data_IF_100195935598
#
_entry.id   IF_100195935598
#
_cell.length_a   1.000
_cell.length_b   1.000
_cell.length_c   1.000
_cell.angle_alpha   90.00
_cell.angle_beta   90.00
_cell.angle_gamma   90.00
#
_symmetry.space_group_name_H-M   'P 1'
#
loop_
_entity.id
_entity.type
_entity.pdbx_description
1 polymer ?
#
# COMPACT_ATOMS: atom_id res chain seq x y z
N UNK A 1 23.58 -16.51 0.70
CA UNK A 1 23.53 -15.12 0.13
C UNK A 1 23.49 -15.17 -1.42
N UNK A 2 24.21 -16.33 -1.69
CA UNK A 2 24.66 -16.42 -3.45
C UNK A 2 23.28 -17.39 -4.44
N UNK A 3 22.60 -17.66 -3.63
CA UNK A 3 20.97 -18.22 -4.27
C UNK A 3 20.30 -17.00 -4.55
N UNK A 4 20.02 -16.21 -3.72
CA UNK A 4 19.15 -15.49 -3.34
C UNK A 4 19.62 -13.78 -3.92
N UNK A 5 20.69 -13.74 -4.63
CA UNK A 5 21.03 -12.83 -5.77
C UNK A 5 20.49 -13.18 -7.09
N UNK A 6 20.64 -14.71 -7.51
CA UNK A 6 20.27 -15.41 -8.61
C UNK A 6 18.75 -15.34 -8.58
N UNK A 7 17.62 -15.66 -7.36
CA UNK A 7 16.49 -15.44 -8.01
C UNK A 7 15.91 -13.80 -8.01
N UNK A 8 16.79 -13.05 -7.64
CA UNK A 8 16.13 -11.96 -7.55
C UNK A 8 16.50 -11.52 -9.26
N UNK A 9 17.74 -11.68 -10.02
CA UNK A 9 18.24 -11.83 -11.27
C UNK A 9 17.53 -12.35 -11.97
N UNK A 10 16.55 -13.53 -12.29
CA UNK A 10 15.60 -14.40 -12.48
C UNK A 10 14.15 -13.69 -12.95
N UNK A 11 14.15 -12.57 -11.50
CA UNK A 11 12.63 -11.94 -11.25
C UNK A 11 12.84 -11.12 -12.08
N UNK A 12 13.96 -10.26 -11.91
CA UNK A 12 14.52 -9.16 -12.46
C UNK A 12 13.63 -9.28 -14.45
N UNK A 13 14.19 -10.74 -14.61
CA UNK A 13 14.70 -10.75 -16.26
C UNK A 13 13.47 -11.32 -16.33
N UNK A 14 12.28 -11.94 -15.51
CA UNK A 14 10.85 -12.44 -15.87
C UNK A 14 10.00 -11.05 -15.58
N UNK A 15 10.40 -10.12 -15.44
CA UNK A 15 9.75 -8.66 -15.15
C UNK A 15 9.87 -7.94 -16.77
N UNK A 16 11.45 -7.85 -16.57
CA UNK A 16 11.71 -7.24 -18.19
C UNK A 16 11.73 -7.66 -19.50
N UNK A 17 11.11 -8.95 -19.50
CA UNK A 17 10.54 -10.08 -20.73
C UNK A 17 9.01 -9.78 -20.69
N UNK A 18 8.39 -9.48 -19.24
CA UNK A 18 6.99 -9.83 -20.06
C UNK A 18 6.63 -8.43 -20.57
N UNK A 19 7.40 -7.12 -20.92
CA UNK A 19 6.50 -5.93 -21.68
C UNK A 19 6.37 -6.46 -23.10
N UNK A 20 5.36 -6.75 -23.82
CA UNK A 20 5.33 -6.65 -24.91
C UNK A 20 5.54 -5.36 -25.45
N UNK A 21 6.58 -5.14 -26.29
CA UNK A 21 6.66 -3.66 -27.10
C UNK A 21 6.01 -3.56 -27.73
N UNK A 22 4.94 -3.57 -27.20
CA UNK A 22 3.45 -2.95 -28.21
C UNK A 22 3.57 -1.42 -28.49
N UNK A 23 4.30 -1.11 -29.46
CA UNK A 23 3.54 0.24 -30.02
C UNK A 23 2.98 1.54 -29.40
N UNK A 24 2.80 2.64 -28.84
CA UNK A 24 2.55 3.97 -28.92
C UNK A 24 1.24 3.25 -27.49
N UNK A 25 1.32 2.51 -26.32
CA UNK A 25 0.92 2.98 -25.46
C UNK A 25 1.62 4.15 -24.77
N UNK A 26 1.06 5.32 -24.69
CA UNK A 26 1.81 6.11 -23.26
C UNK A 26 1.56 5.37 -21.70
N UNK A 27 2.54 4.97 -21.66
CA UNK A 27 2.79 4.42 -20.32
C UNK A 27 2.65 5.54 -19.32
N UNK A 28 1.39 5.63 -18.80
CA UNK A 28 0.83 6.57 -17.52
C UNK A 28 1.25 5.84 -16.31
N UNK A 29 2.32 6.83 -15.62
CA UNK A 29 2.13 6.21 -13.89
C UNK A 29 1.63 7.23 -13.57
N UNK A 30 1.19 6.64 -12.18
CA UNK A 30 0.30 7.26 -11.28
C UNK A 30 1.44 6.98 -9.73
N UNK A 31 2.13 8.16 -9.00
CA UNK A 31 2.37 7.85 -7.51
C UNK A 31 1.36 8.53 -6.25
N UNK A 32 1.48 7.80 -5.57
CA UNK A 32 0.65 8.41 -4.58
C UNK A 32 1.15 8.37 -2.91
N UNK A 33 1.33 8.79 -1.94
CA UNK A 33 0.90 8.42 -0.69
C UNK A 33 -0.57 8.54 0.20
N UNK A 34 -0.91 7.74 0.81
CA UNK A 34 -1.40 7.81 2.38
C UNK A 34 -1.04 8.28 3.92
N UNK A 35 -1.83 9.43 4.89
CA UNK A 35 -1.29 9.56 5.98
C UNK A 35 -2.60 9.26 6.43
N UNK A 36 -2.31 8.81 7.88
CA UNK A 36 -3.43 8.29 8.75
C UNK A 36 -3.31 8.26 10.02
N UNK A 37 -4.22 7.31 10.62
CA UNK A 37 -4.42 6.49 11.99
C UNK A 37 -5.03 5.35 11.39
N UNK A 38 -4.91 4.39 12.72
CA UNK A 38 -5.03 3.06 12.90
C UNK A 38 -5.12 2.57 13.92
N UNK A 39 -4.88 0.79 13.74
CA UNK A 39 -4.84 -0.31 15.04
C UNK A 39 -4.04 -1.23 13.95
N UNK A 40 -2.80 -1.55 15.17
CA UNK A 40 -2.13 -2.74 14.81
C UNK A 40 -2.39 -3.22 16.14
N UNK A 41 -2.25 -5.27 15.26
CA UNK A 41 -2.82 -5.59 16.22
C UNK A 41 -1.88 -7.44 15.87
N UNK A 42 -0.95 -8.05 16.88
CA UNK A 42 -0.12 -8.92 16.99
C UNK A 42 -0.65 -10.15 17.81
N UNK A 43 -0.10 -10.63 18.60
CA UNK A 43 0.32 -11.36 19.50
C UNK A 43 0.09 -10.67 20.84
N UNK A 44 0.30 -9.35 20.68
CA UNK A 44 -0.34 -8.04 21.50
C UNK A 44 -1.32 -7.54 21.96
N UNK A 45 -2.02 -6.47 22.53
CA UNK A 45 -3.23 -5.85 22.84
C UNK A 45 -3.08 -5.13 21.56
N UNK A 46 -4.02 -4.57 20.96
CA UNK A 46 -4.34 -3.96 19.70
C UNK A 46 -3.55 -2.35 20.52
N UNK A 47 -3.35 -1.93 19.23
CA UNK A 47 -1.83 -0.23 19.76
C UNK A 47 -2.47 0.72 18.94
N UNK A 48 -2.69 1.70 19.48
CA UNK A 48 -3.17 2.84 18.49
C UNK A 48 -1.90 3.27 17.59
N UNK A 49 -1.53 3.33 16.45
CA UNK A 49 -0.72 3.99 15.70
C UNK A 49 -1.13 4.80 14.22
N UNK A 50 0.46 5.57 13.77
CA UNK A 50 -0.13 5.99 12.80
C UNK A 50 0.67 5.74 11.72
N UNK A 51 0.00 5.88 10.60
CA UNK A 51 -0.02 4.95 9.17
C UNK A 51 0.63 5.82 8.10
N UNK A 52 1.66 5.53 7.64
CA UNK A 52 2.28 6.13 5.85
C UNK A 52 1.99 4.88 4.94
N UNK A 53 1.82 5.06 3.71
CA UNK A 53 2.25 4.13 2.81
C UNK A 53 2.57 5.08 1.51
N UNK A 54 3.91 4.72 0.64
CA UNK A 54 3.65 5.19 -0.30
C UNK A 54 3.31 4.17 -1.40
N UNK A 55 2.95 4.64 -2.57
CA UNK A 55 2.87 3.95 -3.78
C UNK A 55 3.01 4.23 -5.05
N UNK A 56 2.87 3.33 -6.05
CA UNK A 56 2.86 3.56 -7.39
C UNK A 56 1.41 2.64 -8.37
N UNK A 57 1.54 3.11 -9.48
CA UNK A 57 0.29 2.54 -10.06
C UNK A 57 0.39 2.71 -11.50
N UNK A 58 0.11 2.32 -12.23
CA UNK A 58 0.76 1.60 -13.98
C UNK A 58 -1.28 2.56 -14.06
N UNK A 59 -1.50 2.37 -15.65
CA UNK A 59 -2.56 2.80 -16.05
C UNK A 59 -2.82 1.99 -17.08
N UNK A 60 -2.16 1.26 -17.06
CA UNK A 60 -2.21 -0.17 -18.21
C UNK A 60 -3.16 -1.23 -17.27
N UNK A 61 -4.34 -1.39 -17.52
CA UNK A 61 -4.86 -2.48 -16.93
C UNK A 61 -4.90 -3.90 -16.89
N UNK A 62 -4.83 -4.81 -15.83
CA UNK A 62 -4.23 -6.25 -15.75
C UNK A 62 -5.09 -7.20 -16.68
N UNK A 63 -6.48 -7.43 -16.15
CA UNK A 63 -7.36 -7.26 -17.02
C UNK A 63 -9.04 -6.31 -16.55
N UNK A 64 -9.99 -6.04 -17.37
CA UNK A 64 -11.38 -5.77 -16.89
C UNK A 64 -11.77 -4.06 -16.06
N UNK A 65 -10.42 -3.12 -16.00
CA UNK A 65 -10.54 -2.27 -15.32
C UNK A 65 -9.64 -2.22 -14.25
N UNK A 66 -8.86 -3.56 -14.06
CA UNK A 66 -8.40 -3.47 -12.39
C UNK A 66 -6.93 -2.98 -12.81
N UNK A 67 -6.33 -1.90 -12.46
CA UNK A 67 -5.23 -1.50 -12.33
C UNK A 67 -3.88 -1.96 -11.24
N UNK A 68 -2.81 -2.38 -11.57
CA UNK A 68 -1.57 -2.77 -10.45
C UNK A 68 -1.21 -1.87 -9.82
N UNK A 69 -1.46 -1.81 -8.44
CA UNK A 69 -0.67 -0.97 -7.32
C UNK A 69 0.21 -1.31 -6.32
N UNK A 70 1.98 -1.18 -6.82
CA UNK A 70 2.36 -1.32 -5.69
C UNK A 70 2.98 -0.33 -4.22
N UNK A 71 2.41 -1.06 -3.71
CA UNK A 71 2.74 -0.28 -2.12
C UNK A 71 3.89 -0.77 -0.96
N UNK A 72 4.24 0.53 -0.01
CA UNK A 72 5.06 0.17 1.33
C UNK A 72 4.18 0.96 1.79
N UNK A 73 4.31 -0.18 2.88
CA UNK A 73 3.21 0.53 4.43
C UNK A 73 3.92 0.75 5.53
N UNK A 74 3.83 1.36 5.53
CA UNK A 74 4.20 1.73 7.70
C UNK A 74 3.52 2.25 8.63
N UNK A 75 3.65 1.46 9.69
CA UNK A 75 2.96 1.65 10.76
C UNK A 75 3.22 1.64 12.44
N UNK A 76 3.77 2.56 12.83
CA UNK A 76 4.37 3.22 14.30
C UNK A 76 3.23 3.27 15.35
N UNK A 77 3.18 3.02 16.52
CA UNK A 77 3.00 3.40 17.87
C UNK A 77 2.92 4.86 17.79
N UNK A 78 1.42 5.27 17.74
CA UNK A 78 0.94 6.54 18.06
C UNK A 78 2.02 7.29 19.11
N UNK A 79 2.21 6.60 20.46
CA UNK A 79 3.43 7.60 21.45
C UNK A 79 4.62 7.41 20.85
N UNK A 80 4.76 7.28 19.56
CA UNK A 80 6.44 7.01 19.81
C UNK A 80 6.60 8.63 18.67
N UNK A 81 5.79 9.66 18.40
CA UNK A 81 5.14 10.82 18.41
C UNK A 81 5.11 11.67 19.01
N UNK A 82 5.05 11.33 19.98
CA UNK A 82 4.11 12.06 21.42
C UNK A 82 5.16 12.25 22.36
N UNK A 83 5.81 13.85 22.52
CA UNK A 83 6.70 13.91 23.25
C UNK A 83 6.52 13.61 24.53
N UNK A 84 7.70 13.39 25.47
CA UNK A 84 7.90 13.08 26.62
C UNK A 84 7.29 11.23 27.40
N UNK A 85 6.78 10.58 25.87
CA UNK A 85 6.80 9.20 26.84
C UNK A 85 7.56 8.61 26.42
N UNK A 86 8.18 7.86 27.60
CA UNK A 86 9.22 7.32 27.76
C UNK A 86 8.49 5.78 27.92
N UNK A 87 8.99 4.57 26.43
CA UNK A 87 9.13 3.14 26.84
C UNK A 87 10.01 2.54 25.85
N UNK A 88 10.05 1.64 26.65
CA UNK A 88 11.18 0.58 26.32
C UNK A 88 11.30 0.26 24.74
N UNK A 89 10.27 0.05 24.47
CA UNK A 89 9.93 0.00 22.91
C UNK A 89 8.76 0.77 22.21
N UNK A 90 8.57 1.00 20.94
CA UNK A 90 7.37 1.58 20.40
C UNK A 90 7.21 0.38 19.41
N UNK A 91 6.12 -0.52 19.59
CA UNK A 91 5.47 -1.69 18.18
C UNK A 91 5.32 -0.90 16.60
N UNK A 92 6.31 -1.29 15.85
CA UNK A 92 5.75 -0.80 14.58
C UNK A 92 5.67 -2.61 13.50
N UNK A 93 4.92 -1.99 12.33
CA UNK A 93 5.25 -2.60 11.33
C UNK A 93 5.37 -2.24 9.85
N UNK A 94 6.08 -2.51 8.95
CA UNK A 94 6.28 -2.13 7.90
C UNK A 94 5.82 -3.07 6.80
N UNK A 95 5.44 -2.74 5.35
CA UNK A 95 4.62 -4.03 4.36
C UNK A 95 5.15 -3.60 3.22
N UNK A 96 5.26 -4.26 2.20
CA UNK A 96 4.75 -4.29 0.62
C UNK A 96 3.46 -4.70 0.04
N UNK A 97 2.85 -4.32 -0.06
CA UNK A 97 0.92 -4.86 -0.66
C UNK A 97 1.88 -4.57 -2.57
N UNK A 98 0.90 -5.37 -2.83
CA UNK A 98 0.42 -5.68 -4.32
C UNK A 98 -1.22 -5.97 -4.54
N UNK A 99 -1.71 -4.41 -5.02
CA UNK A 99 -3.42 -4.62 -5.15
C UNK A 99 -3.73 -4.52 -6.55
N UNK A 100 -4.39 -4.96 -7.09
CA UNK A 100 -5.67 -4.73 -7.92
C UNK A 100 -6.55 -3.60 -7.76
N UNK A 101 -6.68 -2.54 -8.16
CA UNK A 101 -7.43 -1.13 -8.11
C UNK A 101 -8.45 -1.42 -8.65
N UNK A 102 -9.61 -0.81 -8.82
CA UNK A 102 -10.86 -1.00 -9.37
C UNK A 102 -10.81 0.77 -9.26
N UNK A 103 -11.56 1.89 -10.41
CA UNK A 103 -11.68 3.02 -9.70
C UNK A 103 -13.35 3.13 -10.41
N UNK A 104 -14.36 3.52 -9.82
CA UNK A 104 -15.87 4.30 -10.82
C UNK A 104 -15.76 5.31 -10.70
N UNK A 105 -16.58 6.29 -11.33
CA UNK A 105 -16.50 7.83 -11.30
C UNK A 105 -17.43 8.22 -11.26
N UNK A 106 -18.25 9.17 -10.58
CA UNK A 106 -19.25 9.76 -10.33
C UNK A 106 -19.24 10.99 -10.68
N UNK A 107 -20.11 11.83 -11.22
CA UNK A 107 -20.30 13.24 -11.80
C UNK A 107 -18.98 14.19 -12.30
N UNK A 108 -18.44 12.77 -12.96
CA UNK A 108 -17.15 13.45 -13.54
C UNK A 108 -16.28 13.58 -13.08
N UNK A 109 -16.22 14.09 -11.55
CA UNK A 109 -15.17 13.99 -10.85
C UNK A 109 -15.00 13.58 -8.90
N UNK A 110 -15.96 13.29 -8.64
CA UNK A 110 -15.51 12.17 -7.58
C UNK A 110 -15.37 10.74 -7.82
N UNK A 111 -14.61 10.36 -7.38
CA UNK A 111 -14.06 8.49 -7.60
C UNK A 111 -14.39 7.94 -6.35
N UNK A 112 -14.65 6.59 -6.31
CA UNK A 112 -14.08 5.60 -5.58
C UNK A 112 -13.73 4.53 -5.90
N UNK A 113 -12.32 4.23 -5.53
CA UNK A 113 -11.21 3.20 -5.57
C UNK A 113 -11.26 2.20 -4.81
N UNK A 114 -11.71 0.96 -4.80
CA UNK A 114 -11.75 -0.63 -4.42
C UNK A 114 -10.59 -1.23 -4.82
N UNK A 115 -9.29 -1.37 -3.91
CA UNK A 115 -8.63 -2.52 -3.69
C UNK A 115 -8.47 -3.28 -2.92
N UNK A 116 -7.89 -4.71 -3.84
CA UNK A 116 -7.84 -6.06 -3.09
C UNK A 116 -6.31 -6.41 -3.87
N UNK A 117 -5.41 -6.88 -2.90
CA UNK A 117 -3.93 -7.83 -2.89
C UNK A 117 -3.01 -8.36 -2.08
N UNK A 118 -2.23 -8.82 -2.29
CA UNK A 118 -1.15 -9.71 -1.24
C UNK A 118 -0.60 -8.27 -0.35
N UNK A 119 -0.38 -8.84 0.39
CA UNK A 119 0.51 -8.13 1.73
C UNK A 119 1.63 -8.94 2.10
N UNK A 120 2.85 -8.29 2.25
CA UNK A 120 4.06 -9.26 2.92
C UNK A 120 4.20 -8.34 4.18
N UNK A 121 3.72 -8.50 5.14
CA UNK A 121 3.86 -7.59 6.23
C UNK A 121 5.35 -8.10 7.52
N UNK A 122 6.48 -7.59 7.55
CA UNK A 122 6.85 -7.82 8.48
C UNK A 122 6.95 -6.91 9.94
N UNK A 123 6.55 -8.41 10.77
CA UNK A 123 5.98 -8.15 12.54
C UNK A 123 7.26 -7.23 12.89
N UNK A 124 7.38 -6.36 13.86
CA UNK A 124 8.32 -5.92 14.71
C UNK A 124 6.98 -4.98 15.68
N UNK A 125 6.19 -5.67 16.41
CA UNK A 125 4.93 -5.23 17.43
C UNK A 125 6.20 -5.99 18.85
N UNK A 126 6.74 -6.99 18.83
CA UNK A 126 8.29 -6.60 20.21
C UNK A 126 9.50 -6.69 19.40
N UNK A 127 10.63 -5.99 20.36
CA UNK A 127 11.73 -5.91 20.32
C UNK A 127 12.54 -6.70 19.68
N UNK A 128 12.08 -8.21 19.87
CA UNK A 128 13.06 -9.48 19.42
C UNK A 128 12.16 -10.18 18.16
N UNK A 129 11.18 -9.38 17.75
CA UNK A 129 10.29 -10.26 16.83
C UNK A 129 11.14 -9.14 15.39
N UNK A 130 11.50 -10.10 14.03
CA UNK A 130 11.39 -9.97 12.70
C UNK A 130 10.83 -10.74 11.59
N UNK A 131 10.17 -10.93 11.78
CA UNK A 131 9.48 -11.68 10.93
C UNK A 131 8.46 -11.46 9.85
N UNK A 132 8.72 -12.04 8.74
CA UNK A 132 8.06 -11.49 7.64
C UNK A 132 6.43 -12.57 7.79
N UNK A 133 5.33 -11.72 7.48
CA UNK A 133 4.33 -12.86 7.22
C UNK A 133 3.39 -12.49 6.47
N UNK A 134 2.80 -13.35 5.32
CA UNK A 134 2.04 -13.13 4.14
C UNK A 134 0.43 -13.54 4.19
N UNK A 135 -0.60 -12.38 3.43
CA UNK A 135 -1.96 -12.07 3.86
C UNK A 135 -2.38 -11.09 2.21
N UNK A 136 -3.43 -10.88 3.29
CA UNK A 136 -4.04 -9.85 2.52
C UNK A 136 -4.27 -8.81 2.64
N UNK A 137 -4.45 -7.66 1.99
CA UNK A 137 -5.03 -6.26 1.94
C UNK A 137 -6.00 -5.89 1.19
N UNK A 138 -7.07 -5.06 1.94
CA UNK A 138 -8.43 -4.61 1.42
C UNK A 138 -8.25 -3.06 1.88
N UNK A 139 -8.81 -2.04 0.69
CA UNK A 139 -8.72 -0.73 0.45
C UNK A 139 -9.95 -0.33 -0.10
N UNK A 140 -10.24 0.90 0.37
CA UNK A 140 -11.13 1.65 -0.03
C UNK A 140 -11.07 3.07 0.15
N UNK A 141 -10.73 4.12 -1.23
CA UNK A 141 -10.58 5.42 -1.11
C UNK A 141 -11.66 6.39 -1.89
N UNK A 142 -11.88 7.39 -1.70
CA UNK A 142 -12.87 8.28 -2.40
C UNK A 142 -12.69 9.41 -2.25
N UNK A 143 -12.73 10.24 -3.27
CA UNK A 143 -12.20 11.57 -2.89
C UNK A 143 -12.63 12.58 -4.28
N UNK A 144 -11.84 13.28 -4.93
CA UNK A 144 -11.75 14.18 -6.14
C UNK A 144 -11.01 13.99 -6.84
N UNK A 145 -11.02 13.99 -8.19
CA UNK A 145 -9.90 13.99 -9.12
C UNK A 145 -10.56 15.44 -9.66
N UNK A 146 -8.88 15.96 -9.45
CA UNK A 146 -8.68 17.43 -10.23
C UNK A 146 -8.15 17.22 -11.30
N UNK A 147 -7.86 16.37 -12.41
CA UNK A 147 -7.44 16.40 -13.65
C UNK A 147 -8.03 17.25 -14.97
N UNK A 148 -9.51 17.35 -14.56
CA UNK A 148 -10.50 17.37 -15.31
C UNK A 148 -10.55 16.93 -16.51
N UNK A 149 -9.82 17.78 -17.64
CA UNK A 149 -10.30 16.85 -18.82
C UNK A 149 -8.47 16.51 -19.59
N UNK A 150 -7.45 16.94 -18.34
CA UNK A 150 -6.33 16.18 -18.45
C UNK A 150 -5.51 15.10 -18.22
N UNK A 151 -4.80 14.52 -18.76
CA UNK A 151 -4.55 13.06 -18.83
C UNK A 151 -3.56 12.61 -17.33
N UNK A 152 -3.11 14.40 -17.34
CA UNK A 152 -1.79 14.14 -16.03
C UNK A 152 -2.63 15.55 -14.54
N UNK A 153 -2.04 14.89 -13.08
CA UNK A 153 -2.61 15.72 -12.20
C UNK A 153 -3.12 15.16 -11.15
N UNK A 154 -3.64 15.67 -10.08
CA UNK A 154 -3.78 15.25 -8.79
C UNK A 154 -5.63 15.24 -8.47
N UNK A 155 -5.28 13.61 -7.94
CA UNK A 155 -6.51 12.93 -7.10
C UNK A 155 -6.13 12.79 -6.09
N UNK A 156 -7.20 13.65 -4.81
CA UNK A 156 -7.26 13.74 -3.57
C UNK A 156 -8.55 13.52 -2.78
N UNK A 157 -7.85 12.54 -1.61
CA UNK A 157 -9.46 12.06 -1.07
C UNK A 157 -9.20 11.27 0.83
N UNK A 158 -10.07 10.27 1.02
CA UNK A 158 -9.69 10.02 2.16
C UNK A 158 -9.88 8.22 1.81
N UNK A 159 -9.70 7.87 2.65
CA UNK A 159 -9.76 6.00 2.74
C UNK A 159 -10.05 5.13 4.08
N UNK A 160 -9.74 3.77 3.60
CA UNK A 160 -9.54 3.13 4.49
C UNK A 160 -8.79 1.83 4.26
N UNK A 161 -7.90 1.00 5.20
CA UNK A 161 -7.12 0.32 4.56
C UNK A 161 -7.02 -1.03 5.63
N UNK A 162 -7.15 -2.05 5.36
CA UNK A 162 -6.96 -3.03 6.55
C UNK A 162 -6.47 -4.39 5.76
N UNK A 163 -5.02 -4.96 6.52
CA UNK A 163 -4.40 -5.87 6.51
C UNK A 163 -4.28 -7.17 7.07
N UNK A 164 -4.34 -8.30 6.91
CA UNK A 164 -4.62 -9.43 7.70
C UNK A 164 -3.33 -10.31 7.05
N UNK A 165 -2.50 -11.11 8.04
CA UNK A 165 -2.14 -12.08 7.51
C UNK A 165 -2.22 -13.38 8.76
N UNK A 166 -2.06 -14.58 7.19
CA UNK A 166 -2.03 -16.02 7.85
C UNK A 166 -1.52 -16.80 8.62
N UNK A 167 -0.47 -15.85 9.27
CA UNK A 167 0.60 -16.72 10.44
C UNK A 167 -0.33 -16.59 11.40
N UNK A 168 0.68 -17.63 12.58
CA UNK A 168 0.28 -18.03 13.80
C UNK A 168 0.07 -17.35 14.41
N UNK A 169 0.89 -15.71 14.26
CA UNK A 169 0.30 -14.39 15.26
C UNK A 169 -0.61 -13.37 14.61
N UNK A 170 -1.07 -13.76 13.53
CA UNK A 170 -1.78 -13.26 12.72
C UNK A 170 -1.72 -11.69 12.73
N UNK A 171 -0.84 -11.09 12.48
CA UNK A 171 -0.44 -9.36 12.57
C UNK A 171 -1.44 -8.90 11.58
N UNK A 172 -2.15 -7.44 12.02
CA UNK A 172 -3.32 -7.31 11.45
C UNK A 172 -2.76 -5.56 11.42
N UNK A 173 -3.10 -4.94 10.46
CA UNK A 173 -3.37 -3.62 10.70
C UNK A 173 -4.53 -3.22 10.02
N UNK A 174 -5.20 -1.97 10.39
CA UNK A 174 -6.15 -1.11 9.95
C UNK A 174 -5.85 0.65 10.19
N UNK A 175 -6.05 0.98 8.81
CA UNK A 175 -5.70 2.71 8.71
C UNK A 175 -6.97 3.38 7.83
N UNK A 176 -6.99 4.38 8.83
CA UNK A 176 -8.07 5.60 7.97
C UNK A 176 -7.26 6.39 8.07
N UNK A 177 -7.18 7.03 6.20
CA UNK A 177 -6.33 7.72 5.57
C UNK A 177 -6.24 9.00 4.56
N UNK A 178 -5.99 10.19 4.68
CA UNK A 178 -5.72 11.29 3.75
C UNK A 178 -5.54 10.45 2.70
N UNK A 179 -5.38 10.67 1.35
CA UNK A 179 -5.11 10.30 -0.07
C UNK A 179 -4.72 11.11 -1.05
N UNK A 180 -3.35 10.91 -1.24
CA UNK A 180 -3.00 11.63 -2.64
C UNK A 180 -2.46 10.68 -3.76
N UNK A 181 -2.46 11.11 -4.82
CA UNK A 181 -2.08 10.53 -6.23
C UNK A 181 -1.93 11.49 -7.12
N UNK A 182 -0.79 11.33 -7.63
CA UNK A 182 -0.17 11.95 -9.01
C UNK A 182 -0.25 11.70 -10.10
N UNK A 183 -1.09 11.90 -11.15
CA UNK A 183 -0.53 10.80 -12.94
C UNK A 183 0.34 11.96 -13.19
N UNK A 184 1.35 10.95 -14.34
CA UNK A 184 2.05 11.86 -15.07
C UNK A 184 2.21 11.81 -16.14
#
# INVERSE_FOLDING_TARGET
>A
MKKFYLQIRILILILSSGIPATANAQFMFSAGATVGGGFLKSNSPSVGVVTTSFFIETNTALFAEVFPRLGIIFAKDFNAIIPNVEKPYFPWVQGITFKGVTTQYFDGRYFLEEGVGLLALNDRTFSDTDNWNYGVVLSINGGLDLRGFNLDGFKLGAGAEYGITFTNALPQYSSIHAFVLYTF
#
